data_IF_107203485559
#
_entry.id   IF_107203485559
#
_cell.length_a   1.000
_cell.length_b   1.000
_cell.length_c   1.000
_cell.angle_alpha   90.00
_cell.angle_beta   90.00
_cell.angle_gamma   90.00
#
_symmetry.space_group_name_H-M   'P 1'
#
loop_
_entity.id
_entity.type
_entity.pdbx_description
1 polymer ?
#
# COMPACT_ATOMS: atom_id res chain seq x y z
N UNK A 1 -8.44 11.40 -8.66
CA UNK A 1 -8.44 10.71 -8.01
C UNK A 1 -8.43 9.08 -7.52
N UNK A 2 -7.79 8.61 -7.06
CA UNK A 2 -7.13 6.91 -6.55
C UNK A 2 -8.39 6.16 -6.12
N UNK A 3 -8.10 5.02 -7.56
CA UNK A 3 -8.86 3.90 -7.47
C UNK A 3 -8.48 2.79 -6.49
N UNK A 4 -8.41 1.75 -6.36
CA UNK A 4 -7.88 0.03 -6.21
C UNK A 4 -7.59 -0.16 -7.70
N UNK A 5 -6.56 -0.56 -7.46
CA UNK A 5 -5.59 -1.21 -8.57
C UNK A 5 -4.66 0.42 -9.40
N UNK A 6 -5.02 1.23 -8.81
CA UNK A 6 -3.83 2.36 -9.61
C UNK A 6 -2.54 1.75 -9.12
N UNK A 7 -1.44 2.22 -10.00
CA UNK A 7 0.08 2.51 -9.87
C UNK A 7 0.07 4.00 -8.92
N UNK A 8 0.83 3.76 -7.69
CA UNK A 8 1.37 4.76 -7.19
C UNK A 8 2.63 4.75 -7.06
N UNK A 9 3.32 5.78 -6.85
CA UNK A 9 4.88 6.39 -5.88
C UNK A 9 4.52 6.74 -5.09
N UNK A 10 5.54 6.77 -3.61
CA UNK A 10 5.36 7.20 -2.59
C UNK A 10 6.50 8.68 -2.41
N UNK A 11 6.11 9.97 -1.92
CA UNK A 11 6.56 10.73 -2.10
C UNK A 11 7.11 11.21 -0.98
N UNK A 12 7.17 10.76 0.24
CA UNK A 12 7.60 11.01 1.74
C UNK A 12 7.15 9.72 2.68
N UNK A 13 8.24 10.46 3.81
CA UNK A 13 8.33 8.83 4.67
C UNK A 13 8.97 7.86 4.79
N UNK A 14 9.31 6.51 5.10
CA UNK A 14 10.24 5.61 5.47
C UNK A 14 10.63 4.99 4.02
N UNK A 15 9.42 4.92 3.32
CA UNK A 15 8.95 3.87 2.04
C UNK A 15 9.10 5.08 0.64
N UNK A 16 9.90 6.18 0.72
CA UNK A 16 9.89 7.26 -0.15
C UNK A 16 10.47 6.35 -1.39
N UNK A 17 9.82 6.77 -2.65
CA UNK A 17 10.53 6.45 -4.11
C UNK A 17 10.21 4.73 -4.45
N UNK A 18 9.30 4.20 -3.42
CA UNK A 18 9.19 3.20 -3.64
C UNK A 18 7.78 3.35 -4.42
N UNK A 19 7.13 2.51 -5.55
CA UNK A 19 6.22 2.29 -6.38
C UNK A 19 5.36 1.01 -5.94
N UNK A 20 4.10 0.72 -6.04
CA UNK A 20 3.33 0.08 -5.39
C UNK A 20 1.74 -0.26 -5.77
N UNK A 21 0.32 -0.68 -5.74
CA UNK A 21 -0.53 -0.98 -6.40
C UNK A 21 -0.82 -0.73 -5.41
N UNK A 22 -2.51 -0.03 -5.31
CA UNK A 22 -3.45 0.19 -4.25
C UNK A 22 -3.94 -1.05 -3.93
N UNK A 23 -3.85 -1.64 -3.01
CA UNK A 23 -4.74 -2.59 -2.36
C UNK A 23 -6.55 -2.75 -2.15
N UNK A 24 -6.23 -0.92 -1.19
CA UNK A 24 -7.72 -0.76 -1.34
C UNK A 24 -7.57 1.39 -0.49
N UNK A 25 -8.54 1.49 -1.18
CA UNK A 25 -9.04 3.03 -0.54
C UNK A 25 -10.08 3.23 0.54
N UNK A 26 -9.26 4.31 1.70
CA UNK A 26 -10.45 4.51 2.42
C UNK A 26 -10.77 6.39 2.09
N UNK A 27 -11.81 6.67 1.51
CA UNK A 27 -12.03 7.98 1.14
C UNK A 27 -12.46 9.10 2.07
N UNK A 28 -13.09 8.39 3.00
CA UNK A 28 -13.59 9.34 3.73
C UNK A 28 -12.42 9.87 5.45
N UNK A 29 -11.03 8.32 5.16
CA UNK A 29 -9.71 8.83 5.92
C UNK A 29 -8.83 9.16 5.07
N UNK A 30 -9.04 9.53 3.89
CA UNK A 30 -7.99 9.93 3.10
C UNK A 30 -6.49 8.86 3.09
N UNK A 31 -6.84 7.71 3.46
CA UNK A 31 -5.64 6.59 3.20
C UNK A 31 -6.28 5.81 2.49
N UNK A 32 -5.20 4.89 2.20
CA UNK A 32 -4.66 4.20 1.15
C UNK A 32 -4.14 2.73 1.71
N UNK A 33 -4.31 1.54 1.78
CA UNK A 33 -3.22 0.23 1.45
C UNK A 33 -2.91 0.10 -0.03
N UNK A 34 -1.04 0.04 0.44
CA UNK A 34 -0.41 -0.24 -0.74
C UNK A 34 -0.01 -1.96 -0.67
N UNK A 35 0.59 -2.25 -1.53
CA UNK A 35 0.76 -3.89 -1.53
C UNK A 35 2.76 -3.45 -1.04
N UNK A 36 2.70 -4.72 -0.12
CA UNK A 36 3.88 -4.91 0.42
C UNK A 36 4.95 -3.64 0.91
N UNK A 37 4.12 -2.89 0.95
CA UNK A 37 4.60 -1.38 1.88
C UNK A 37 4.07 -1.16 3.35
N UNK A 38 4.66 -0.65 3.83
CA UNK A 38 4.30 -0.40 5.65
C UNK A 38 3.44 -1.50 6.71
N UNK A 39 4.42 -2.88 6.19
CA UNK A 39 3.82 -3.66 7.00
C UNK A 39 4.14 -3.52 8.32
N UNK A 40 2.92 -4.28 9.34
CA UNK A 40 2.93 -3.90 10.86
C UNK A 40 3.00 -5.22 11.25
N UNK A 41 3.60 -5.42 12.43
CA UNK A 41 3.30 -6.74 12.96
C UNK A 41 2.03 -6.15 14.14
N UNK A 42 0.79 -6.93 13.94
CA UNK A 42 -0.14 -7.34 15.01
C UNK A 42 -0.42 -8.25 15.84
N UNK A 43 0.14 -8.10 17.21
CA UNK A 43 -0.12 -9.09 17.69
C UNK A 43 -1.49 -9.80 18.11
N UNK A 44 -2.36 -10.37 17.83
CA UNK A 44 -3.44 -11.41 17.77
C UNK A 44 -3.36 -12.26 19.11
N UNK A 45 -4.98 -12.04 19.68
CA UNK A 45 -4.94 -13.31 20.86
C UNK A 45 -5.83 -14.39 20.04
N UNK A 46 -5.65 -15.55 20.48
CA UNK A 46 -6.39 -16.53 19.70
C UNK A 46 -7.83 -16.78 20.13
N UNK A 47 -8.83 -16.51 18.70
CA UNK A 47 -10.03 -16.55 18.73
C UNK A 47 -10.82 -17.80 17.81
N UNK A 48 -11.98 -17.65 17.91
CA UNK A 48 -12.82 -18.58 16.63
C UNK A 48 -12.06 -18.17 15.07
N UNK A 49 -12.02 -17.29 15.04
CA UNK A 49 -11.15 -16.89 13.59
C UNK A 49 -9.73 -17.19 13.19
N UNK A 50 -9.34 -17.36 14.73
CA UNK A 50 -7.63 -17.44 14.37
C UNK A 50 -7.35 -18.50 15.65
N UNK A 51 -7.42 -19.48 15.70
CA UNK A 51 -6.76 -20.48 16.92
C UNK A 51 -5.60 -20.76 17.58
N UNK A 52 -4.89 -20.21 16.34
CA UNK A 52 -3.97 -20.84 16.69
C UNK A 52 -3.12 -19.18 17.94
N UNK A 53 -3.80 -18.27 17.35
CA UNK A 53 -3.24 -16.75 17.87
C UNK A 53 -1.91 -16.15 16.95
N UNK A 54 -0.71 -15.21 17.55
CA UNK A 54 -0.04 -15.26 17.10
C UNK A 54 0.35 -13.62 16.34
N UNK A 55 1.75 -13.83 15.65
CA UNK A 55 2.08 -12.51 14.77
C UNK A 55 1.57 -12.56 13.69
N UNK A 56 0.82 -11.87 13.57
CA UNK A 56 0.43 -11.54 11.84
C UNK A 56 0.97 -10.35 11.32
N UNK A 57 1.46 -10.75 10.23
CA UNK A 57 1.97 -9.54 9.44
C UNK A 57 0.90 -8.81 8.17
N UNK A 58 0.60 -7.24 8.90
CA UNK A 58 -0.68 -7.06 7.65
C UNK A 58 -0.03 -5.37 7.35
N UNK A 59 -0.57 -5.12 5.75
CA UNK A 59 -0.32 -4.08 5.41
C UNK A 59 -0.92 -3.14 5.96
N UNK A 60 -0.68 -1.23 6.75
CA UNK A 60 -0.84 -0.71 7.11
C UNK A 60 -1.61 0.69 6.14
N UNK A 61 -2.12 1.18 6.56
CA UNK A 61 -2.82 2.19 5.23
C UNK A 61 -1.45 4.03 5.44
N UNK A 62 -1.42 4.11 4.14
CA UNK A 62 -0.41 5.26 4.20
C UNK A 62 -1.56 6.60 3.71
N UNK A 63 -0.95 7.54 4.46
CA UNK A 63 -1.88 8.86 3.68
C UNK A 63 -1.82 9.44 2.34
N UNK A 64 -3.03 9.72 1.50
CA UNK A 64 -3.20 9.95 0.36
C UNK A 64 -1.94 11.42 -0.12
N UNK A 65 -1.74 12.12 0.99
CA UNK A 65 -1.01 13.10 0.56
C UNK A 65 0.48 12.88 0.69
N UNK A 66 0.87 11.61 0.58
CA UNK A 66 2.11 11.12 0.62
C UNK A 66 2.29 9.69 -0.74
N UNK A 67 1.30 10.11 -1.48
CA UNK A 67 1.22 9.28 -2.88
C UNK A 67 0.93 10.12 -3.49
N UNK A 68 2.16 9.51 -4.77
CA UNK A 68 1.61 10.47 -6.25
C UNK A 68 1.33 9.16 -7.11
N UNK A 69 -0.37 9.39 -7.96
CA UNK A 69 -0.48 8.85 -8.70
C UNK A 69 0.61 8.42 -10.11
N UNK A 70 1.15 7.55 -10.75
CA UNK A 70 1.92 7.15 -11.97
C UNK A 70 0.90 7.39 -12.78
N UNK A 71 1.15 7.93 -13.82
CA UNK A 71 0.55 7.77 -15.09
C UNK A 71 1.49 6.79 -15.83
N UNK A 72 1.24 5.59 -15.86
CA UNK A 72 2.07 4.41 -17.04
C UNK A 72 2.52 5.85 -18.05
N UNK A 73 3.83 5.38 -17.71
CA UNK A 73 5.29 6.43 -18.54
C UNK A 73 4.80 5.68 -20.25
N UNK A 74 4.73 6.17 -21.29
CA UNK A 74 4.84 5.58 -21.90
C UNK A 74 6.42 4.64 -22.19
N UNK A 75 6.58 3.41 -22.47
CA UNK A 75 7.15 2.93 -22.61
C UNK A 75 8.08 3.05 -23.52
N UNK A 76 9.59 4.27 -22.80
CA UNK A 76 10.59 4.44 -24.18
C UNK A 76 10.89 2.96 -24.80
N UNK A 77 10.29 2.96 -25.85
CA UNK A 77 11.02 2.25 -27.14
C UNK A 77 12.66 2.34 -26.66
N UNK A 78 13.08 1.61 -26.32
CA UNK A 78 14.84 1.57 -26.86
C UNK A 78 15.11 0.11 -26.30
N UNK A 79 15.13 -0.79 -27.29
CA UNK A 79 15.91 -2.24 -26.76
C UNK A 79 16.36 -2.84 -28.12
N UNK A 80 16.79 -1.69 -29.06
CA UNK A 80 17.86 -2.23 -30.25
C UNK A 80 16.72 -2.84 -31.78
#
# INVERSE_FOLDING_TARGET
MIKKGDEISILSGNYKGVKGIVLKVFPKKKKVIVFGINMIKKHIKPSAKNPKGGIIKKEAPIHISNLKKEKKGKINDLSV
#
